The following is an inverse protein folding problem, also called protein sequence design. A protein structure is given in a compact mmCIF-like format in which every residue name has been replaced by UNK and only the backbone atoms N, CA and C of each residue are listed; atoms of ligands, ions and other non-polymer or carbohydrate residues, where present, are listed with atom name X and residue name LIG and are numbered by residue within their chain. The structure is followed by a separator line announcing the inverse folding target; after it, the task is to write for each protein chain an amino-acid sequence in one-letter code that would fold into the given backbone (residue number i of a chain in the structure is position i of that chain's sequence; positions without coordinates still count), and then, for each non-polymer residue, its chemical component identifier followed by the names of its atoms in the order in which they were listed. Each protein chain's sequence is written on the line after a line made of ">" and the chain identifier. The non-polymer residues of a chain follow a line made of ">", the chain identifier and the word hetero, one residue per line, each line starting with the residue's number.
data_IF_122361185291
#
_entry.id   IF_122361185291
#
_cell.length_a   1.000
_cell.length_b   1.000
_cell.length_c   1.000
_cell.angle_alpha   90.00
_cell.angle_beta   90.00
_cell.angle_gamma   90.00
#
_symmetry.space_group_name_H-M   'P 1'
#
loop_
_entity.id
_entity.type
_entity.pdbx_description
1 polymer ?
#
# COMPACT_ATOMS: atom_id res chain seq x y z
N UNK A 1 -11.06 10.08 28.60
CA UNK A 1 -10.99 11.40 27.13
C UNK A 1 -9.84 10.54 26.01
N UNK A 2 -10.47 10.71 24.85
CA UNK A 2 -9.75 10.30 23.80
C UNK A 2 -8.39 10.91 23.42
N UNK A 3 -7.91 10.19 23.10
CA UNK A 3 -6.92 10.58 23.01
C UNK A 3 -6.35 10.36 21.48
N UNK A 4 -5.16 11.49 20.61
CA UNK A 4 -4.82 11.00 19.10
C UNK A 4 -3.58 9.88 19.32
N UNK A 5 -4.49 8.57 18.51
CA UNK A 5 -3.32 7.76 18.24
C UNK A 5 -2.52 8.23 17.24
N UNK A 6 -2.93 8.40 15.99
CA UNK A 6 -2.19 8.56 15.37
C UNK A 6 -2.87 9.78 14.07
N UNK A 7 -1.62 10.39 13.10
CA UNK A 7 -2.36 11.53 11.99
C UNK A 7 -1.60 10.48 10.75
N UNK A 8 -2.44 11.22 9.71
CA UNK A 8 -1.60 10.72 8.86
C UNK A 8 -2.28 11.94 7.41
N UNK A 9 -2.26 11.74 6.39
CA UNK A 9 -2.51 12.77 5.22
C UNK A 9 -3.78 13.22 5.12
N UNK A 10 -4.74 12.63 5.46
CA UNK A 10 -5.92 12.97 5.40
C UNK A 10 -6.73 13.13 7.00
N UNK A 11 -6.62 12.79 7.55
CA UNK A 11 -7.16 12.41 8.77
C UNK A 11 -6.01 12.04 10.51
N UNK A 12 -6.98 12.44 11.95
CA UNK A 12 -6.34 11.82 12.45
C UNK A 12 -7.22 10.80 13.41
N UNK A 13 -6.99 10.09 13.90
CA UNK A 13 -7.30 8.69 14.58
C UNK A 13 -7.69 8.60 16.14
N UNK A 14 -8.47 8.39 16.38
CA UNK A 14 -8.62 8.77 18.24
C UNK A 14 -8.95 7.25 19.12
N UNK A 15 -8.51 7.17 20.16
CA UNK A 15 -9.21 6.30 21.06
C UNK A 15 -9.35 6.60 22.22
N UNK A 16 -9.86 6.07 22.96
CA UNK A 16 -11.44 5.47 22.30
C UNK A 16 -12.04 6.47 22.01
N UNK A 17 -13.15 6.03 21.07
CA UNK A 17 -13.61 6.69 19.33
C UNK A 17 -14.08 8.33 20.12
N UNK A 18 -14.43 8.69 19.00
CA UNK A 18 -15.22 10.27 19.26
C UNK A 18 -17.07 9.97 18.64
N UNK A 19 -17.76 10.21 19.43
CA UNK A 19 -19.21 10.17 19.22
C UNK A 19 -19.13 11.45 18.27
N UNK A 20 -20.62 11.46 17.20
CA UNK A 20 -21.17 12.68 16.31
C UNK A 20 -21.34 14.15 17.47
N UNK A 21 -20.90 14.40 18.46
CA UNK A 21 -21.01 15.32 19.21
C UNK A 21 -19.94 16.02 20.22
N UNK A 22 -18.84 15.15 19.42
CA UNK A 22 -17.42 15.73 19.54
C UNK A 22 -17.30 14.86 20.63
N UNK A 23 -17.83 14.25 21.36
CA UNK A 23 -17.49 13.83 22.67
C UNK A 23 -16.91 12.46 23.06
N UNK A 24 -15.73 12.06 23.66
CA UNK A 24 -15.38 10.84 23.81
C UNK A 24 -15.98 9.51 24.06
N UNK A 25 -15.95 8.45 23.01
CA UNK A 25 -16.44 7.49 23.29
C UNK A 25 -16.60 6.35 24.29
N UNK A 26 -16.96 5.44 24.87
CA UNK A 26 -17.10 5.06 25.64
C UNK A 26 -16.82 3.70 25.66
N UNK A 27 -17.11 3.17 24.17
CA UNK A 27 -17.36 2.09 23.19
C UNK A 27 -14.91 1.62 23.22
N UNK A 28 -14.72 0.61 24.05
CA UNK A 28 -13.48 0.16 23.73
C UNK A 28 -12.98 -0.79 22.33
N UNK A 29 -13.90 -1.30 21.98
CA UNK A 29 -14.03 -1.40 20.71
C UNK A 29 -13.90 -0.69 19.59
N UNK A 30 -14.13 0.45 19.20
CA UNK A 30 -13.47 1.59 18.11
C UNK A 30 -12.64 2.44 18.24
N UNK A 31 -12.21 3.16 17.42
CA UNK A 31 -11.52 4.20 17.07
C UNK A 31 -12.17 5.07 15.67
N UNK A 32 -11.92 6.51 16.18
CA UNK A 32 -12.32 7.14 15.36
C UNK A 32 -11.67 7.93 14.80
N UNK A 33 -11.50 7.85 12.69
CA UNK A 33 -11.01 8.76 12.46
C UNK A 33 -11.72 10.47 11.73
N UNK A 34 -10.95 11.22 12.10
CA UNK A 34 -11.71 12.53 12.03
C UNK A 34 -10.85 12.79 10.72
N UNK A 35 -11.80 13.19 9.46
CA UNK A 35 -11.03 13.95 8.76
C UNK A 35 -12.15 15.06 8.02
N UNK A 36 -11.73 15.79 7.11
CA UNK A 36 -12.61 16.59 6.49
C UNK A 36 -13.38 15.87 5.52
N UNK A 37 -15.03 16.40 5.60
CA UNK A 37 -15.77 16.05 4.44
C UNK A 37 -15.31 16.11 3.23
N UNK A 38 -15.07 15.72 2.20
CA UNK A 38 -14.61 15.61 0.72
C UNK A 38 -14.93 14.01 0.30
N UNK A 39 -14.11 14.80 -1.32
CA UNK A 39 -14.53 12.73 -2.07
C UNK A 39 -13.53 11.73 -1.45
N UNK A 40 -12.58 11.75 -0.38
CA UNK A 40 -12.11 10.72 0.08
C UNK A 40 -12.53 9.95 1.01
N UNK A 41 -13.44 11.15 1.59
CA UNK A 41 -13.80 10.61 3.29
C UNK A 41 -15.17 9.52 2.76
N UNK A 42 -15.89 10.45 1.85
CA UNK A 42 -16.92 9.63 1.11
C UNK A 42 -16.97 8.59 0.58
N UNK A 43 -15.36 8.51 -0.13
CA UNK A 43 -15.08 7.28 -1.15
C UNK A 43 -14.88 6.30 0.12
N UNK A 44 -13.95 6.74 1.26
CA UNK A 44 -13.62 5.48 2.12
C UNK A 44 -15.22 5.22 3.39
N UNK A 45 -15.83 5.71 3.57
CA UNK A 45 -16.86 5.02 3.70
C UNK A 45 -17.37 4.10 2.93
N UNK A 46 -18.14 4.78 1.59
CA UNK A 46 -18.49 3.61 0.79
C UNK A 46 -17.23 2.56 0.13
N UNK A 47 -16.61 2.40 0.37
CA UNK A 47 -15.59 1.16 0.67
C UNK A 47 -16.23 0.12 1.44
N UNK A 48 -16.19 0.75 2.81
CA UNK A 48 -16.37 0.26 3.89
C UNK A 48 -17.07 -0.01 3.40
N UNK A 49 -18.42 0.24 3.21
CA UNK A 49 -19.83 -0.63 2.70
C UNK A 49 -19.70 -2.05 2.24
N UNK A 50 -19.12 -1.97 1.06
CA UNK A 50 -18.25 -2.86 0.32
C UNK A 50 -17.93 -4.16 1.07
N UNK A 51 -17.09 -4.09 1.40
CA UNK A 51 -15.65 -4.66 2.69
C UNK A 51 -16.52 -5.46 3.42
N UNK A 52 -17.46 -4.48 3.89
CA UNK A 52 -18.04 -4.71 5.42
C UNK A 52 -19.15 -5.91 4.78
N UNK A 53 -19.20 -6.23 3.58
CA UNK A 53 -19.92 -7.52 2.92
C UNK A 53 -19.19 -8.71 2.73
N UNK A 54 -18.12 -8.40 2.90
CA UNK A 54 -16.90 -9.80 2.71
C UNK A 54 -17.23 -10.66 3.40
N UNK A 55 -17.43 -12.02 3.06
CA UNK A 55 -17.45 -13.29 4.17
C UNK A 55 -15.89 -12.86 4.94
N UNK A 56 -15.98 -12.92 6.78
CA UNK A 56 -14.82 -12.57 7.42
C UNK A 56 -13.98 -11.37 7.08
N UNK A 57 -14.56 -10.20 6.73
CA UNK A 57 -13.60 -9.31 6.45
C UNK A 57 -12.59 -8.79 7.49
N UNK A 58 -13.59 -9.10 8.36
CA UNK A 58 -12.34 -8.31 9.56
C UNK A 58 -11.16 -9.37 10.03
N UNK A 59 -10.98 -10.49 9.62
CA UNK A 59 -10.02 -11.48 9.41
C UNK A 59 -8.91 -10.35 8.37
N UNK A 60 -9.03 -9.68 7.18
CA UNK A 60 -7.84 -9.26 6.47
C UNK A 60 -8.26 -7.85 6.68
N UNK A 61 -9.43 -6.88 6.78
CA UNK A 61 -9.41 -5.36 6.90
C UNK A 61 -9.95 -4.45 8.34
N UNK A 62 -9.23 -3.79 8.48
CA UNK A 62 -10.52 -2.66 8.91
C UNK A 62 -11.14 -1.44 7.96
N UNK A 63 -12.07 -1.67 8.04
CA UNK A 63 -12.68 -0.70 6.87
C UNK A 63 -13.34 0.36 7.78
N UNK A 64 -13.91 1.86 7.37
CA UNK A 64 -14.86 2.46 8.21
C UNK A 64 -16.03 1.32 8.25
N UNK A 65 -17.09 1.26 9.45
CA UNK A 65 -17.95 0.69 9.48
C UNK A 65 -19.39 1.71 10.25
N UNK A 66 -19.13 2.56 10.32
CA UNK A 66 -20.19 4.08 10.59
C UNK A 66 -19.79 5.33 10.23
N UNK A 67 -20.57 6.00 10.27
CA UNK A 67 -20.03 7.58 9.56
C UNK A 67 -20.88 8.48 10.38
N UNK A 68 -20.64 10.10 10.94
CA UNK A 68 -21.23 10.86 11.09
C UNK A 68 -20.55 12.20 11.29
N UNK A 69 -21.43 13.19 10.89
CA UNK A 69 -20.69 14.68 11.05
C UNK A 69 -20.57 14.70 12.17
N UNK A 70 -19.17 15.31 12.52
CA UNK A 70 -18.84 15.80 13.85
C UNK A 70 -18.58 17.39 13.58
N UNK A 71 -19.03 18.00 15.08
CA UNK A 71 -19.20 19.65 15.41
C UNK A 71 -18.15 19.69 16.16
N UNK A 72 -17.27 20.03 15.32
CA UNK A 72 -15.80 20.09 16.16
C UNK A 72 -15.52 21.61 17.15
N UNK A 73 -16.11 22.78 16.36
CA UNK A 73 -16.74 23.97 17.51
C UNK A 73 -17.26 23.84 18.72
N UNK A 74 -18.16 22.75 18.74
CA UNK A 74 -19.14 22.63 19.87
C UNK A 74 -18.02 21.42 21.00
N UNK A 75 -17.04 20.68 20.29
CA UNK A 75 -16.84 19.89 21.43
C UNK A 75 -15.50 20.18 22.32
N UNK A 76 -15.83 19.80 23.54
CA UNK A 76 -14.89 19.97 24.69
C UNK A 76 -13.81 18.78 24.61
N UNK A 77 -13.37 18.32 23.80
CA UNK A 77 -12.06 17.63 23.52
C UNK A 77 -11.13 18.30 22.76
N UNK A 78 -9.94 18.46 24.00
CA UNK A 78 -8.90 19.21 23.59
C UNK A 78 -8.07 18.18 23.07
N UNK A 79 -8.13 16.85 22.69
CA UNK A 79 -7.44 16.01 21.72
C UNK A 79 -7.80 16.41 19.95
N UNK A 80 -8.94 16.71 19.55
CA UNK A 80 -9.14 17.25 18.58
C UNK A 80 -8.30 18.70 18.10
N UNK A 81 -7.84 19.16 18.82
CA UNK A 81 -7.13 20.64 18.51
C UNK A 81 -5.67 20.22 18.76
N UNK A 82 -5.29 19.42 18.65
CA UNK A 82 -3.95 18.55 18.28
C UNK A 82 -4.20 18.03 16.96
N UNK A 83 -4.99 18.04 16.32
CA UNK A 83 -5.18 17.27 14.94
C UNK A 83 -4.31 18.64 14.33
N UNK A 84 -3.68 18.25 13.11
CA UNK A 84 -3.20 19.36 12.54
C UNK A 84 -4.22 19.36 10.89
N UNK A 85 -4.73 18.61 11.04
CA UNK A 85 -6.01 18.65 9.75
C UNK A 85 -7.15 19.55 10.05
N UNK A 86 -7.26 19.12 11.55
CA UNK A 86 -8.13 20.48 12.02
C UNK A 86 -7.67 22.08 11.75
N UNK A 87 -7.42 22.22 11.21
CA UNK A 87 -6.86 23.43 10.88
C UNK A 87 -8.18 25.00 10.90
N UNK A 88 -8.72 24.70 9.88
CA UNK A 88 -10.21 25.31 9.60
C UNK A 88 -11.26 25.20 10.35
N UNK A 89 -12.05 25.33 11.63
CA UNK A 89 -13.33 25.44 11.69
C UNK A 89 -14.55 25.65 10.79
N UNK A 90 -14.31 26.12 9.73
CA UNK A 90 -15.19 26.35 8.79
C UNK A 90 -15.32 25.19 8.07
N UNK A 91 -14.47 24.55 7.72
CA UNK A 91 -14.90 22.94 7.35
C UNK A 91 -15.97 22.28 7.87
N UNK A 92 -16.32 21.49 6.92
CA UNK A 92 -17.27 20.43 7.27
C UNK A 92 -16.41 18.99 7.62
N UNK A 93 -16.16 18.27 8.93
CA UNK A 93 -15.62 17.24 9.51
C UNK A 93 -16.26 15.77 9.76
N UNK A 94 -15.97 14.59 9.17
CA UNK A 94 -16.94 13.17 9.63
C UNK A 94 -15.85 12.59 10.51
N UNK A 95 -16.79 12.57 11.14
CA UNK A 95 -16.46 10.96 12.02
C UNK A 95 -16.50 9.56 11.77
N UNK A 96 -15.45 8.78 11.35
CA UNK A 96 -15.75 7.49 10.67
C UNK A 96 -14.98 6.59 12.13
N UNK A 97 -15.79 5.61 12.52
CA UNK A 97 -15.74 4.74 13.21
C UNK A 97 -15.21 3.12 12.44
N UNK A 98 -14.34 3.03 13.73
CA UNK A 98 -13.33 1.70 12.72
C UNK A 98 -13.24 0.83 13.91
N UNK A 99 -13.27 -0.37 13.78
CA UNK A 99 -12.47 -1.72 15.02
C UNK A 99 -11.81 -1.49 15.40
N UNK A 100 -11.64 -1.50 15.95
CA UNK A 100 -10.41 -0.90 16.73
C UNK A 100 -9.55 -2.17 17.06
N UNK A 101 -8.05 -2.18 17.30
CA UNK A 101 -7.31 -3.35 17.53
C UNK A 101 -6.14 -3.18 18.31
N UNK A 102 -5.56 -4.06 18.84
CA UNK A 102 -4.12 -3.31 20.19
C UNK A 102 -2.94 -3.81 18.68
N UNK A 103 -2.21 -2.65 17.82
CA UNK A 103 -1.36 -2.82 17.21
C UNK A 103 -0.08 -3.20 17.70
N UNK A 104 1.10 -3.99 16.68
CA UNK A 104 2.49 -3.50 17.14
C UNK A 104 3.04 -3.23 15.86
N UNK A 105 4.03 -1.83 15.85
CA UNK A 105 4.15 -1.71 14.30
C UNK A 105 5.70 -2.54 14.17
N UNK A 106 5.57 -2.46 12.66
CA UNK A 106 6.95 -3.24 12.01
C UNK A 106 8.49 -3.51 12.33
N UNK A 107 8.70 -2.17 13.06
CA UNK A 107 9.68 -1.82 13.59
C UNK A 107 10.18 -2.53 14.68
N UNK A 108 9.28 -2.33 16.01
CA UNK A 108 8.68 -2.74 16.57
C UNK A 108 8.71 -4.26 17.39
N UNK A 109 8.40 -5.17 15.82
CA UNK A 109 8.02 -6.31 15.59
C UNK A 109 9.69 -6.88 15.66
N UNK A 110 10.03 -5.96 14.29
CA UNK A 110 11.77 -6.17 14.27
C UNK A 110 12.38 -6.59 15.92
N UNK A 111 11.96 -5.79 16.55
CA UNK A 111 12.75 -5.49 17.81
C UNK A 111 13.00 -6.36 18.95
N UNK A 112 11.50 -7.20 18.91
CA UNK A 112 10.46 -7.74 19.64
C UNK A 112 10.56 -9.79 19.68
N UNK A 113 10.53 -9.41 18.35
CA UNK A 113 10.71 -10.77 17.81
C UNK A 113 12.20 -11.80 17.61
N UNK A 114 11.70 -12.44 17.67
CA UNK A 114 13.33 -13.82 17.59
C UNK A 114 13.16 -13.59 16.04
N UNK A 115 14.98 -13.60 15.34
CA UNK A 115 15.03 -13.65 13.99
C UNK A 115 13.51 -14.93 13.45
N UNK A 116 13.94 -15.94 14.18
CA UNK A 116 12.95 -17.04 13.42
C UNK A 116 11.38 -16.55 13.29
N UNK A 117 11.17 -16.12 14.25
CA UNK A 117 9.45 -15.50 14.65
C UNK A 117 9.34 -14.42 13.41
N UNK A 118 10.71 -13.53 13.21
CA UNK A 118 9.98 -12.43 12.13
C UNK A 118 10.15 -12.90 10.99
N UNK A 119 11.06 -13.85 10.60
CA UNK A 119 11.05 -14.18 9.19
C UNK A 119 10.01 -15.46 8.91
N UNK A 120 9.16 -15.76 10.03
CA UNK A 120 8.50 -16.65 9.76
C UNK A 120 6.70 -15.53 9.60
N UNK A 121 6.69 -14.46 10.01
CA UNK A 121 5.90 -13.37 10.28
C UNK A 121 5.88 -12.73 8.86
N UNK A 122 6.76 -12.78 7.84
CA UNK A 122 7.37 -12.01 6.62
C UNK A 122 6.37 -13.20 5.74
N UNK A 123 6.90 -14.30 6.28
CA UNK A 123 6.04 -15.53 5.01
C UNK A 123 4.93 -15.52 5.10
N UNK A 124 4.72 -15.70 7.10
CA UNK A 124 2.76 -15.86 6.95
C UNK A 124 1.87 -14.58 6.20
N UNK A 125 3.03 -13.10 6.92
CA UNK A 125 2.25 -11.99 6.54
C UNK A 125 1.72 -11.86 4.61
N UNK A 126 2.84 -12.46 3.57
CA UNK A 126 2.47 -12.09 2.58
C UNK A 126 1.74 -12.88 1.73
N UNK A 127 1.81 -14.27 2.60
CA UNK A 127 0.50 -15.66 1.95
C UNK A 127 -1.15 -14.91 2.32
N UNK A 128 -1.09 -14.05 3.89
CA UNK A 128 -2.46 -13.82 3.89
C UNK A 128 -2.43 -12.43 3.28
N UNK A 129 -1.58 -11.51 3.02
CA UNK A 129 -1.87 -10.40 2.31
C UNK A 129 -2.62 -10.76 0.54
N UNK A 130 -1.68 -12.15 0.20
CA UNK A 130 -2.06 -12.07 -1.09
C UNK A 130 -3.57 -12.45 -0.79
N UNK A 131 -4.22 -13.56 0.16
CA UNK A 131 -5.46 -13.68 0.03
C UNK A 131 -6.44 -12.59 0.73
N UNK A 132 -6.15 -11.32 1.19
CA UNK A 132 -6.82 -10.18 1.29
C UNK A 132 -6.96 -9.43 -0.51
N UNK A 133 -5.86 -9.65 -1.09
CA UNK A 133 -6.16 -8.67 -2.12
C UNK A 133 -6.89 -9.99 -3.17
N UNK A 134 -7.06 -11.05 -3.21
CA UNK A 134 -8.32 -12.29 -3.85
C UNK A 134 -9.58 -11.67 -3.51
N UNK A 135 -9.70 -11.48 -1.87
CA UNK A 135 -10.89 -11.03 -1.86
C UNK A 135 -11.40 -9.42 -2.59
N UNK A 136 -10.76 -8.58 -1.72
CA UNK A 136 -10.78 -7.35 -2.78
C UNK A 136 -11.06 -6.92 -4.33
N UNK A 137 -9.83 -8.03 -4.96
CA UNK A 137 -10.47 -8.08 -6.64
C UNK A 137 -11.60 -8.63 -6.81
N UNK A 138 -12.45 -10.12 -6.02
CA UNK A 138 -13.11 -10.21 -6.15
C UNK A 138 -14.51 -9.49 -5.55
N UNK A 139 -14.43 -8.69 -4.94
CA UNK A 139 -15.15 -7.41 -4.59
C UNK A 139 -14.82 -6.64 -5.71
N UNK A 140 -14.24 -6.49 -6.26
CA UNK A 140 -13.78 -5.39 -7.59
C UNK A 140 -13.62 -3.86 -7.35
N UNK A 141 -12.60 -4.31 -6.04
CA UNK A 141 -12.06 -3.15 -5.69
C UNK A 141 -10.35 -3.05 -5.81
N UNK A 142 -9.78 -1.73 -6.00
CA UNK A 142 -8.60 -1.79 -5.86
C UNK A 142 -8.14 -1.13 -5.13
N UNK A 143 -6.98 -1.27 -4.03
CA UNK A 143 -6.57 -0.40 -2.81
C UNK A 143 -5.71 0.64 -3.33
N UNK A 144 -5.13 0.25 -4.43
CA UNK A 144 -4.73 1.77 -4.56
C UNK A 144 -3.34 2.43 -3.80
N UNK A 145 -3.15 2.04 -2.79
CA UNK A 145 -2.31 2.63 -2.07
C UNK A 145 -1.65 1.86 -0.92
N UNK A 146 -1.32 0.01 -1.75
CA UNK A 146 -0.83 -0.72 -0.76
C UNK A 146 0.82 -0.39 -0.44
N UNK A 147 1.06 0.07 0.62
CA UNK A 147 2.25 0.21 1.21
C UNK A 147 2.39 -0.30 3.02
N UNK A 148 3.51 -0.24 3.61
CA UNK A 148 3.53 -0.93 4.80
C UNK A 148 3.00 0.04 5.93
N UNK A 149 2.61 1.24 5.93
CA UNK A 149 2.25 1.73 6.79
C UNK A 149 0.45 1.76 6.51
N UNK A 150 0.31 1.56 5.31
CA UNK A 150 -1.46 0.60 4.89
C UNK A 150 -1.46 -0.67 5.19
N UNK A 151 -0.60 -1.32 6.80
CA UNK A 151 -0.55 -2.48 6.80
C UNK A 151 -0.43 -2.37 8.34
N UNK A 152 -1.76 -2.89 9.15
CA UNK A 152 -2.17 -2.28 10.69
C UNK A 152 -1.78 -4.43 11.19
N UNK A 153 -0.68 -4.61 11.85
CA UNK A 153 -0.13 -6.28 12.49
C UNK A 153 -0.77 -6.07 13.87
N UNK A 154 -1.79 -7.40 14.46
CA UNK A 154 -2.19 -7.14 15.05
C UNK A 154 -1.30 -7.25 16.47
N UNK A 155 -1.11 -7.23 17.90
CA UNK A 155 -0.31 -7.00 18.84
C UNK A 155 -0.24 -8.54 19.33
N UNK A 156 -1.29 -9.60 19.32
CA UNK A 156 -1.52 -10.88 20.08
C UNK A 156 -0.59 -11.44 18.95
N UNK A 157 -1.34 -11.50 17.61
CA UNK A 157 -0.88 -12.55 16.40
C UNK A 157 0.08 -12.03 15.32
N UNK A 158 0.68 -10.90 15.36
CA UNK A 158 0.95 -10.76 14.45
C UNK A 158 0.25 -10.57 13.29
N UNK A 159 -0.62 -11.23 12.60
CA UNK A 159 -1.54 -11.25 11.41
C UNK A 159 -1.97 -9.61 10.99
N UNK A 160 -1.16 -9.29 9.64
CA UNK A 160 -1.98 -8.28 9.39
C UNK A 160 -3.25 -8.40 8.76
N UNK A 161 -3.86 -6.50 8.82
CA UNK A 161 -4.77 -5.99 8.41
C UNK A 161 -4.41 -4.90 7.56
N UNK A 162 -4.88 -4.61 6.16
CA UNK A 162 -5.45 -3.56 5.68
C UNK A 162 -6.44 -2.79 5.87
N UNK A 163 -5.78 -1.74 5.79
CA UNK A 163 -6.55 -0.48 6.35
C UNK A 163 -6.42 0.91 5.65
N UNK A 164 -7.23 2.02 5.43
CA UNK A 164 -6.56 3.60 4.69
C UNK A 164 -7.12 3.14 3.14
N UNK A 165 -8.47 3.17 3.27
CA UNK A 165 -9.45 2.95 1.28
C UNK A 165 -9.88 4.15 1.44
N UNK A 166 -9.20 5.34 1.51
CA UNK A 166 -9.58 6.69 1.02
C UNK A 166 -9.82 6.29 -0.37
N UNK A 167 -8.40 6.12 -0.96
CA UNK A 167 -8.32 6.54 -2.65
C UNK A 167 -8.26 4.98 -3.45
N UNK A 168 -8.95 4.30 -2.59
CA UNK A 168 -9.63 2.92 -3.94
C UNK A 168 -10.48 3.33 -4.20
N UNK A 169 -10.41 2.08 -5.59
CA UNK A 169 -10.70 2.70 -6.98
C UNK A 169 -12.45 1.59 -6.48
N UNK A 170 -13.69 1.64 -6.58
CA UNK A 170 -14.29 0.76 -6.80
C UNK A 170 -14.95 0.45 -8.18
N UNK A 171 -14.16 -0.37 -8.98
CA UNK A 171 -14.28 -0.57 -10.19
C UNK A 171 -15.92 -0.42 -11.35
N UNK A 172 -16.91 -0.99 -10.29
CA UNK A 172 -18.34 -0.89 -10.99
C UNK A 172 -18.70 0.28 -10.68
N UNK A 173 -17.87 1.53 -9.85
CA UNK A 173 -18.36 3.02 -10.29
C UNK A 173 -17.40 3.85 -11.03
N UNK A 174 -15.72 3.54 -11.51
CA UNK A 174 -15.52 3.92 -11.76
C UNK A 174 -15.85 4.26 -13.62
N UNK A 175 -15.82 5.56 -13.97
CA UNK A 175 -15.69 6.28 -15.36
C UNK A 175 -15.49 7.52 -15.60
N UNK A 176 -15.17 7.78 -16.63
CA UNK A 176 -14.53 8.94 -17.32
C UNK A 176 -14.43 10.17 -16.74
N UNK A 177 -15.92 10.47 -15.65
CA UNK A 177 -16.54 11.73 -15.46
C UNK A 177 -15.44 11.82 -14.07
N UNK A 178 -15.54 10.84 -13.18
CA UNK A 178 -14.98 10.53 -11.93
C UNK A 178 -13.25 9.92 -11.63
N UNK A 179 -12.91 9.33 -13.06
CA UNK A 179 -11.30 8.47 -13.09
C UNK A 179 -10.06 9.75 -12.18
N UNK A 180 -10.94 11.00 -12.64
CA UNK A 180 -9.60 12.61 -12.25
C UNK A 180 -9.61 12.43 -11.00
N UNK A 181 -10.61 12.18 -9.93
CA UNK A 181 -10.66 11.93 -8.82
C UNK A 181 -9.92 10.84 -7.82
N UNK A 182 -9.60 9.89 -8.21
CA UNK A 182 -8.72 9.15 -8.13
C UNK A 182 -7.54 9.34 -8.51
N UNK A 183 -7.73 9.47 -10.03
CA UNK A 183 -5.99 9.49 -10.09
C UNK A 183 -5.76 11.19 -10.45
N UNK A 184 -5.57 11.51 -9.05
CA UNK A 184 -5.63 12.76 -8.82
C UNK A 184 -4.33 13.65 -9.08
N UNK A 185 -3.63 12.69 -9.32
CA UNK A 185 -2.17 13.26 -8.97
C UNK A 185 -0.92 12.19 -10.00
N UNK A 186 -0.06 13.26 -10.43
CA UNK A 186 1.22 12.44 -11.29
C UNK A 186 2.33 12.49 -10.68
N UNK A 187 2.72 11.10 -9.99
CA UNK A 187 3.68 10.88 -9.04
C UNK A 187 4.10 9.74 -9.32
N UNK A 188 5.26 10.12 -10.37
CA UNK A 188 5.97 8.69 -10.87
C UNK A 188 7.51 7.84 -10.03
N UNK A 189 7.60 8.67 -9.46
CA UNK A 189 8.75 8.32 -8.10
C UNK A 189 7.61 7.68 -6.90
N UNK A 190 6.27 7.39 -7.11
CA UNK A 190 5.32 6.53 -5.86
C UNK A 190 5.32 5.28 -6.34
N UNK A 191 6.85 4.73 -5.93
CA UNK A 191 7.24 3.51 -6.53
C UNK A 191 5.98 1.70 -6.25
N UNK A 192 4.97 2.26 -5.35
CA UNK A 192 3.95 1.24 -4.64
C UNK A 192 2.91 1.30 -5.92
N UNK A 193 2.98 2.18 -7.14
CA UNK A 193 2.05 2.59 -8.22
C UNK A 193 2.89 1.68 -9.19
N UNK A 194 2.16 0.73 -10.38
CA UNK A 194 3.04 0.46 -10.99
C UNK A 194 2.89 1.40 -12.68
N UNK A 195 3.96 1.02 -13.22
CA UNK A 195 3.88 1.91 -14.51
C UNK A 195 3.06 2.46 -15.39
N UNK A 196 1.44 1.13 -15.04
CA UNK A 196 0.68 1.79 -15.87
C UNK A 196 -0.75 3.26 -15.26
N UNK A 197 -0.20 2.98 -13.99
CA UNK A 197 -0.91 3.66 -13.39
C UNK A 197 -0.59 5.20 -13.27
N UNK A 198 1.00 5.39 -13.63
CA UNK A 198 1.76 6.59 -13.77
C UNK A 198 1.81 7.27 -14.94
N UNK A 199 1.08 6.39 -16.10
CA UNK A 199 1.04 6.79 -17.63
C UNK A 199 -0.81 7.58 -17.33
N UNK A 200 -1.40 6.47 -16.96
CA UNK A 200 -2.77 7.55 -16.56
C UNK A 200 -3.00 8.77 -16.02
N UNK A 201 -1.83 8.45 -14.49
CA UNK A 201 -1.97 9.74 -13.96
C UNK A 201 -1.52 11.11 -15.03
N UNK A 202 -0.59 10.79 -15.97
CA UNK A 202 0.27 11.51 -16.36
C UNK A 202 -0.69 11.94 -17.53
N UNK A 203 -1.40 11.04 -18.05
CA UNK A 203 -2.16 11.59 -19.33
C UNK A 203 -4.01 12.64 -18.61
N UNK A 204 -3.67 12.30 -17.52
CA UNK A 204 -4.61 12.80 -16.92
C UNK A 204 -4.31 14.40 -16.26
N UNK A 205 -3.01 14.37 -16.10
CA UNK A 205 -2.97 15.60 -14.64
C UNK A 205 -2.06 16.85 -15.72
N UNK A 206 -1.15 16.67 -16.74
CA UNK A 206 0.52 16.83 -17.22
C UNK A 206 -0.28 17.31 -18.67
N UNK A 207 -0.74 16.80 -19.08
CA UNK A 207 -0.84 16.54 -20.82
C UNK A 207 -2.62 16.58 -21.21
N UNK A 208 -2.75 17.60 -22.52
CA UNK A 208 -4.17 17.00 -22.85
C UNK A 208 -3.84 16.40 -24.39
N UNK A 209 -2.61 16.34 -24.62
CA UNK A 209 -1.80 15.47 -25.64
C UNK A 209 -1.83 14.07 -25.69
N UNK A 210 -1.34 13.51 -26.73
CA UNK A 210 -1.03 12.07 -26.89
C UNK A 210 0.46 11.78 -26.60
N UNK A 211 0.62 10.70 -26.09
CA UNK A 211 2.08 10.53 -25.63
C UNK A 211 2.86 10.64 -26.55
N UNK A 212 4.15 11.61 -26.37
CA UNK A 212 5.40 11.63 -27.43
C UNK A 212 6.44 10.48 -26.94
N UNK A 213 7.71 10.45 -27.35
CA UNK A 213 8.72 9.90 -27.05
C UNK A 213 9.44 10.58 -25.97
N UNK A 214 9.36 11.78 -25.85
CA UNK A 214 10.56 12.61 -24.75
C UNK A 214 9.48 11.62 -23.01
N UNK A 215 8.29 12.30 -23.56
CA UNK A 215 6.93 11.81 -21.81
C UNK A 215 7.47 10.89 -21.44
N UNK A 216 7.48 9.46 -22.43
CA UNK A 216 7.79 7.84 -22.23
C UNK A 216 9.27 7.84 -21.78
N UNK A 217 10.52 8.34 -22.10
CA UNK A 217 11.66 8.83 -21.50
C UNK A 217 11.62 9.24 -20.28
N UNK A 218 11.11 10.47 -19.84
CA UNK A 218 10.75 10.84 -18.83
C UNK A 218 10.10 9.82 -17.44
N UNK A 219 9.01 9.76 -17.81
CA UNK A 219 8.24 8.63 -17.06
C UNK A 219 9.14 7.64 -16.91
N UNK A 220 9.49 6.67 -17.77
CA UNK A 220 10.73 5.65 -17.49
C UNK A 220 12.07 5.81 -16.64
N UNK A 221 12.39 7.24 -16.60
CA UNK A 221 13.78 7.31 -16.35
C UNK A 221 13.38 7.62 -14.40
N UNK A 222 11.89 8.81 -14.29
CA UNK A 222 11.58 9.13 -13.28
C UNK A 222 10.88 8.00 -12.10
N UNK A 223 10.65 7.01 -13.01
CA UNK A 223 9.60 5.76 -12.58
C UNK A 223 10.73 4.90 -11.85
N UNK A 224 11.86 4.75 -12.50
CA UNK A 224 12.86 3.64 -12.35
C UNK A 224 13.92 4.58 -11.57
N UNK A 225 13.95 5.29 -10.89
CA UNK A 225 14.93 5.84 -10.05
C UNK A 225 14.30 6.12 -8.90
N UNK A 226 12.99 6.26 -8.80
CA UNK A 226 12.21 6.38 -7.62
C UNK A 226 12.07 5.34 -6.81
N UNK A 227 12.04 4.06 -7.76
CA UNK A 227 12.05 2.79 -7.17
C UNK A 227 12.81 2.01 -6.24
N UNK A 228 12.66 3.01 -4.76
CA UNK A 228 13.36 2.49 -3.87
C UNK A 228 13.54 1.02 -3.51
N UNK A 229 12.54 0.09 -4.15
CA UNK A 229 13.04 -1.48 -4.01
C UNK A 229 14.01 -2.01 -5.10
N UNK A 230 14.52 -1.08 -5.85
CA UNK A 230 15.57 -1.42 -6.73
C UNK A 230 16.85 -0.79 -6.17
N UNK A 231 16.91 -0.43 -5.41
CA UNK A 231 18.34 0.43 -4.43
C UNK A 231 19.74 -0.47 -4.16
N UNK A 232 19.09 -1.59 -3.79
CA UNK A 232 19.58 -3.30 -3.45
C UNK A 232 20.44 -3.92 -5.14
N UNK A 233 19.88 -3.26 -6.05
CA UNK A 233 19.91 -4.04 -7.49
C UNK A 233 21.55 -3.15 -7.80
N UNK A 234 21.90 -4.28 -8.58
CA UNK A 234 23.38 -3.51 -9.69
C UNK A 234 22.80 -2.10 -10.28
N UNK A 235 23.36 -1.69 -10.99
CA UNK A 235 23.08 -0.12 -12.09
C UNK A 235 22.94 -1.03 -12.96
N UNK A 236 23.82 -2.28 -13.54
CA UNK A 236 23.11 -2.65 -15.01
C UNK A 236 21.80 -3.50 -14.70
N UNK A 237 21.41 -3.92 -13.69
CA UNK A 237 19.94 -4.28 -13.74
C UNK A 237 19.20 -3.13 -13.52
N UNK A 238 18.79 -2.20 -12.88
CA UNK A 238 18.06 -0.84 -12.72
C UNK A 238 18.34 -0.37 -14.44
N UNK A 239 18.80 -0.36 -14.95
CA UNK A 239 19.16 -0.21 -16.82
C UNK A 239 18.75 -0.98 -17.27
N UNK A 240 18.25 -2.60 -17.31
CA UNK A 240 17.48 -3.80 -17.74
C UNK A 240 16.31 -3.25 -17.09
N UNK A 241 15.97 -3.31 -15.96
CA UNK A 241 14.51 -2.45 -15.71
C UNK A 241 13.65 -1.33 -16.62
N UNK A 242 14.75 -0.20 -16.42
CA UNK A 242 14.76 1.26 -17.50
C UNK A 242 14.26 0.67 -19.14
N UNK A 243 15.35 0.09 -19.25
CA UNK A 243 15.00 -0.42 -21.01
C UNK A 243 13.82 -0.96 -21.19
N UNK A 244 13.38 -2.68 -20.46
CA UNK A 244 12.02 -2.88 -20.54
C UNK A 244 11.03 -1.99 -19.87
N UNK A 245 10.71 -1.10 -19.50
CA UNK A 245 9.87 -0.31 -19.58
C UNK A 245 9.89 0.82 -20.58
N UNK A 246 10.72 1.30 -20.63
CA UNK A 246 10.88 2.21 -22.22
C UNK A 246 10.16 1.37 -23.65
N UNK A 247 10.12 0.25 -23.80
CA UNK A 247 10.18 -0.76 -24.63
C UNK A 247 8.82 -0.83 -25.02
N UNK A 248 8.27 -1.13 -23.13
CA UNK A 248 6.93 -1.40 -23.48
C UNK A 248 5.42 0.09 -23.79
N UNK A 249 6.28 1.02 -23.16
CA UNK A 249 5.66 2.30 -23.45
C UNK A 249 5.93 2.88 -24.46
N UNK A 250 6.77 2.49 -25.13
CA UNK A 250 6.96 2.49 -26.89
C UNK A 250 6.27 2.63 -27.86
N UNK A 251 5.31 1.68 -27.38
CA UNK A 251 4.35 1.05 -28.25
C UNK A 251 2.72 1.74 -28.36
N UNK A 252 2.86 2.96 -27.04
CA UNK A 252 1.78 3.77 -26.84
C UNK A 252 2.09 5.21 -27.44
N UNK A 253 3.48 5.67 -27.91
CA UNK A 253 3.22 6.74 -28.57
C UNK A 253 2.58 6.96 -29.63
N UNK A 254 2.56 8.37 -29.83
CA UNK A 254 1.19 8.98 -30.67
C UNK A 254 -0.30 8.08 -31.08
N UNK A 255 -0.30 6.57 -30.22
CA UNK A 255 -1.67 6.49 -30.22
C UNK A 255 -2.66 7.19 -29.44
N UNK A 256 -4.06 7.46 -29.59
CA UNK A 256 -4.77 8.06 -28.85
C UNK A 256 -4.73 7.96 -27.26
N UNK A 257 -4.78 9.48 -27.06
CA UNK A 257 -4.94 9.52 -25.29
C UNK A 257 -5.68 8.20 -24.47
N UNK A 258 -7.71 8.64 -24.95
CA UNK A 258 -7.99 8.30 -24.25
C UNK A 258 -7.72 6.25 -24.59
N UNK A 259 -7.67 6.01 -25.99
CA UNK A 259 -7.51 4.22 -26.01
C UNK A 259 -6.50 4.14 -24.87
N UNK A 260 -4.97 5.01 -24.77
CA UNK A 260 -4.04 4.84 -23.70
C UNK A 260 -4.49 4.30 -22.72
N UNK A 261 -5.25 4.95 -22.08
CA UNK A 261 -5.66 5.34 -20.66
C UNK A 261 -6.86 4.22 -20.55
N UNK A 262 -7.63 3.57 -21.44
CA UNK A 262 -8.38 2.45 -21.67
C UNK A 262 -7.45 1.05 -21.58
N UNK A 263 -6.68 1.16 -22.37
CA UNK A 263 -5.60 0.04 -21.99
C UNK A 263 -5.02 -0.09 -21.14
N UNK A 264 -3.89 0.50 -20.27
CA UNK A 264 -3.98 0.99 -19.43
C UNK A 264 -4.69 0.23 -17.84
N UNK A 265 -6.01 0.87 -17.91
CA UNK A 265 -7.03 0.58 -17.12
C UNK A 265 -7.49 -1.14 -17.47
N UNK A 266 -7.26 -1.93 -18.26
CA UNK A 266 -7.44 -3.52 -18.97
C UNK A 266 -6.22 -4.24 -18.06
N UNK A 267 -5.15 -3.69 -17.06
CA UNK A 267 -4.61 -4.19 -16.72
C UNK A 267 -4.33 -3.96 -15.10
N UNK A 268 -5.64 -3.66 -14.14
CA UNK A 268 -5.57 -3.57 -13.49
C UNK A 268 -5.93 -4.62 -12.20
N UNK A 269 -6.11 -5.63 -12.67
CA UNK A 269 -6.22 -6.86 -11.81
C UNK A 269 -5.06 -7.34 -11.39
N UNK A 270 -3.32 -6.38 -11.57
CA UNK A 270 -2.23 -7.21 -11.41
C UNK A 270 -1.70 -5.59 -10.61
N UNK A 271 -2.62 -4.43 -10.38
CA UNK A 271 -1.51 -3.49 -10.05
C UNK A 271 -1.62 -3.19 -8.22
N UNK A 272 -2.65 -4.09 -7.51
CA UNK A 272 -2.29 -3.99 -6.40
C UNK A 272 -1.32 -5.31 -6.04
N UNK A 273 -1.51 -6.72 -6.78
CA UNK A 273 -0.14 -7.04 -6.31
C UNK A 273 1.07 -6.89 -7.03
N UNK A 274 1.22 -5.94 -8.09
CA UNK A 274 2.75 -5.08 -8.12
C UNK A 274 2.45 -4.40 -6.80
N UNK A 275 1.57 -3.30 -5.98
CA UNK A 275 2.05 -3.23 -4.83
C UNK A 275 2.62 -4.10 -3.76
N UNK A 276 2.26 -4.76 -3.31
CA UNK A 276 2.04 -5.73 -2.66
C UNK A 276 3.74 -6.39 -3.02
N UNK A 277 4.26 -6.41 -4.32
CA UNK A 277 5.29 -7.12 -4.39
C UNK A 277 6.57 -6.32 -4.35
N UNK A 278 6.18 -5.06 -4.78
CA UNK A 278 7.04 -3.72 -4.63
C UNK A 278 8.07 -3.52 -3.27
N UNK A 279 6.50 -3.89 -2.16
CA UNK A 279 6.82 -3.21 -1.05
C UNK A 279 7.71 -4.75 -0.52
N UNK A 280 6.87 -5.87 -0.63
CA UNK A 280 7.72 -6.55 -0.19
C UNK A 280 9.22 -7.33 -0.25
N UNK A 281 9.16 -6.52 -1.54
CA UNK A 281 10.78 -6.32 -2.51
C UNK A 281 11.24 -5.48 -1.24
N UNK A 282 10.92 -4.19 -1.21
CA UNK A 282 11.58 -3.42 -0.16
C UNK A 282 12.63 -4.00 0.92
N UNK A 283 11.28 -4.87 1.42
CA UNK A 283 11.37 -5.18 2.92
C UNK A 283 12.67 -6.09 2.33
N UNK A 284 12.17 -7.09 1.78
CA UNK A 284 14.13 -8.17 1.68
C UNK A 284 15.03 -7.55 1.32
N UNK A 285 15.13 -7.05 0.55
CA UNK A 285 16.20 -6.07 0.36
C UNK A 285 16.98 -5.32 1.45
N UNK A 286 16.04 -4.66 2.40
CA UNK A 286 16.75 -4.12 4.08
C UNK A 286 16.55 -5.27 5.07
N UNK A 287 16.15 -6.26 4.79
CA UNK A 287 16.43 -7.63 5.53
C UNK A 287 17.38 -8.02 5.49
N UNK A 288 18.21 -8.05 3.86
CA UNK A 288 19.22 -8.86 3.70
C UNK A 288 19.61 -8.12 2.65
N UNK A 289 21.05 -7.16 2.70
CA UNK A 289 21.45 -6.30 2.34
C UNK A 289 22.51 -6.91 1.39
N UNK A 290 23.26 -7.59 1.73
CA UNK A 290 24.37 -7.92 1.78
C UNK A 290 24.94 -9.40 1.20
N UNK A 291 24.54 -9.68 -0.44
CA UNK A 291 24.52 -11.20 -0.57
C UNK A 291 24.63 -12.52 0.30
N UNK A 292 22.85 -12.28 0.66
CA UNK A 292 22.34 -13.44 1.05
C UNK A 292 21.33 -14.13 -0.18
N UNK A 293 21.63 -14.20 -1.43
CA UNK A 293 21.88 -14.56 -2.90
C UNK A 293 22.16 -15.79 -2.56
N UNK A 294 22.33 -16.32 -1.67
CA UNK A 294 22.72 -18.04 -1.14
C UNK A 294 21.56 -18.07 -0.56
N UNK A 295 20.96 -17.99 -0.16
CA UNK A 295 19.83 -18.15 0.44
C UNK A 295 18.66 -18.60 -0.22
N UNK A 296 18.54 -20.50 -0.68
CA UNK A 296 17.15 -20.44 -1.58
C UNK A 296 15.95 -19.88 -1.32
N UNK A 297 15.20 -19.86 -0.10
CA UNK A 297 14.27 -19.17 0.11
C UNK A 297 14.17 -17.66 -0.77
N UNK A 298 15.32 -16.88 0.15
CA UNK A 298 15.22 -15.66 -0.22
C UNK A 298 15.24 -15.24 -1.66
N UNK A 299 15.88 -15.90 -2.33
CA UNK A 299 16.31 -15.98 -3.86
C UNK A 299 15.43 -15.79 -4.86
N UNK A 300 14.04 -17.37 -4.31
CA UNK A 300 12.71 -17.77 -5.33
C UNK A 300 11.74 -17.09 -4.52
N UNK A 301 11.61 -16.37 -3.13
CA UNK A 301 10.81 -14.93 -3.03
C UNK A 301 11.16 -14.22 -3.77
N UNK A 302 12.52 -13.78 -3.86
CA UNK A 302 12.73 -11.94 -5.02
C UNK A 302 12.53 -12.59 -6.35
N UNK A 303 12.99 -13.49 -6.74
CA UNK A 303 11.98 -14.02 -8.05
C UNK A 303 10.61 -13.56 -8.49
N UNK A 304 9.71 -14.07 -7.71
CA UNK A 304 8.05 -14.21 -7.86
C UNK A 304 8.11 -12.80 -7.52
N UNK A 305 8.92 -11.83 -6.43
CA UNK A 305 7.97 -10.48 -6.20
C UNK A 305 8.49 -9.86 -7.74
N UNK A 306 9.78 -9.80 -8.35
CA UNK A 306 10.25 -9.30 -9.50
C UNK A 306 9.55 -10.03 -11.22
N UNK A 307 8.76 -10.79 -10.63
CA UNK A 307 8.00 -11.20 -11.55
C UNK A 307 6.91 -10.53 -11.41
N UNK A 308 6.05 -9.83 -10.49
CA UNK A 308 4.91 -9.49 -10.43
C UNK A 308 5.02 -8.05 -10.67
N UNK A 309 6.52 -7.01 -10.00
CA UNK A 309 7.02 -6.20 -10.90
C UNK A 309 7.70 -5.57 -12.10
N UNK A 310 7.21 -6.78 -12.66
CA UNK A 310 7.36 -6.44 -14.43
C UNK A 310 7.01 -5.32 -14.94
N UNK A 311 7.69 -4.60 -16.24
CA UNK A 311 7.06 -3.16 -16.67
C UNK A 311 6.09 -3.41 -17.28
N UNK A 312 6.11 -4.67 -18.36
CA UNK A 312 4.87 -5.44 -18.94
C UNK A 312 3.88 -5.63 -17.87
N UNK A 313 2.49 -5.60 -18.08
CA UNK A 313 1.63 -6.05 -17.45
C UNK A 313 1.62 -7.07 -17.52
N UNK A 314 1.23 -8.08 -18.41
CA UNK A 314 0.79 -9.04 -19.56
C UNK A 314 2.14 -10.44 -18.85
N UNK A 315 3.43 -9.61 -18.24
CA UNK A 315 4.24 -10.75 -17.67
C UNK A 315 4.40 -10.85 -16.23
N UNK A 316 3.07 -9.85 -15.39
CA UNK A 316 2.96 -10.26 -14.12
C UNK A 316 1.72 -11.59 -14.13
N UNK A 317 1.75 -11.98 -12.55
CA UNK A 317 1.30 -13.08 -12.83
C UNK A 317 -0.13 -12.55 -12.05
N UNK A 318 -1.21 -13.51 -11.87
CA UNK A 318 -2.24 -12.87 -11.25
C UNK A 318 -1.94 -13.62 -9.93
N UNK A 319 -3.03 -13.21 -8.59
CA UNK A 319 -3.13 -13.12 -7.43
C UNK A 319 -2.73 -14.83 -7.43
N UNK A 320 -3.76 -15.66 -7.70
CA UNK A 320 -3.68 -17.09 -8.18
C UNK A 320 -2.05 -17.56 -7.99
N UNK A 321 -1.70 -16.83 -9.80
CA UNK A 321 -0.45 -17.74 -9.96
C UNK A 321 0.92 -17.44 -8.83
N UNK A 322 0.61 -16.15 -8.01
CA UNK A 322 1.69 -15.67 -7.06
C UNK A 322 1.43 -16.35 -6.00
N UNK A 323 0.27 -16.98 -5.63
CA UNK A 323 -0.14 -17.50 -4.55
C UNK A 323 0.63 -19.38 -4.75
N UNK A 324 0.29 -19.90 -5.37
CA UNK A 324 0.51 -21.11 -6.32
C UNK A 324 2.19 -21.26 -6.07
N UNK A 325 3.15 -20.44 -7.13
CA UNK A 325 4.66 -20.26 -7.01
C UNK A 325 5.23 -20.14 -5.60
N UNK A 326 4.26 -18.83 -4.52
CA UNK A 326 5.06 -18.45 -3.35
C UNK A 326 4.94 -19.75 -2.85
N UNK A 327 3.57 -20.75 -2.33
CA UNK A 327 3.55 -22.01 -1.58
C UNK A 327 4.33 -23.23 -2.38
N UNK A 328 4.98 -23.21 -3.54
CA UNK A 328 5.36 -24.15 -4.16
C UNK A 328 7.07 -23.91 -3.82
N UNK A 329 7.31 -22.77 -2.92
CA UNK A 329 8.75 -22.03 -2.71
C UNK A 329 8.84 -23.66 -1.29
N UNK A 330 8.32 -23.85 -0.72
CA UNK A 330 8.19 -24.59 0.96
C UNK A 330 7.57 -25.92 0.18
N UNK A 331 7.46 -26.43 -0.85
CA UNK A 331 7.64 -27.69 -1.10
C UNK A 331 8.78 -28.14 -1.63
N UNK A 332 9.67 -27.03 -2.50
CA UNK A 332 10.73 -27.12 -2.97
C UNK A 332 12.42 -26.88 -1.77
N UNK A 333 11.83 -26.64 -0.95
CA UNK A 333 13.02 -26.09 0.39
C UNK A 333 12.41 -26.77 1.25
N UNK A 334 12.50 -27.81 1.14
CA UNK A 334 12.63 -28.79 2.43
C UNK A 334 13.59 -28.83 3.18
N UNK A 335 14.31 -27.48 3.27
CA UNK A 335 15.68 -27.89 4.18
C UNK A 335 15.59 -27.16 5.33
N UNK A 336 15.24 -27.54 6.57
CA UNK A 336 15.09 -26.88 7.86
C UNK A 336 16.60 -26.24 8.16
N UNK A 337 17.60 -26.68 7.54
CA UNK A 337 18.92 -25.71 7.76
C UNK A 337 19.25 -24.77 7.03
N UNK A 338 18.60 -24.16 5.70
CA UNK A 338 18.21 -23.38 5.20
C UNK A 338 17.62 -22.12 5.70
N UNK A 339 16.72 -22.39 6.54
CA UNK A 339 15.85 -21.63 7.29
C UNK A 339 16.71 -20.90 8.52
N UNK A 340 17.41 -21.82 9.36
CA UNK A 340 18.13 -21.98 10.58
C UNK A 340 19.30 -20.87 10.35
N UNK A 341 19.99 -21.15 8.84
CA UNK A 341 20.64 -20.52 8.63
C UNK A 341 20.74 -18.84 8.15
N UNK A 342 19.27 -18.56 7.77
CA UNK A 342 19.04 -17.39 6.94
C UNK A 342 18.43 -16.66 8.56
N UNK A 343 17.93 -17.14 9.60
CA UNK A 343 17.41 -16.44 10.92
C UNK A 343 19.02 -16.08 12.06
N UNK A 344 19.70 -16.98 11.50
CA UNK A 344 21.28 -16.57 12.11
C UNK A 344 21.80 -15.47 11.46
N UNK A 345 21.93 -15.54 10.36
CA UNK A 345 22.37 -14.29 9.58
C UNK A 345 21.54 -13.25 10.00
N UNK A 346 20.53 -12.88 10.07
CA UNK A 346 19.61 -12.16 10.16
C UNK A 346 19.54 -11.37 11.61
N UNK A 347 19.75 -13.04 12.91
CA UNK A 347 20.13 -12.20 14.13
C UNK A 347 21.72 -11.48 14.17
N UNK A 348 22.31 -11.14 13.43
CA UNK A 348 23.58 -10.19 13.29
C UNK A 348 23.33 -9.20 12.93
N UNK A 349 22.50 -9.26 11.39
CA UNK A 349 22.41 -7.88 11.33
C UNK A 349 20.79 -6.96 11.64
N UNK A 350 20.20 -7.76 12.73
CA UNK A 350 19.05 -7.31 12.91
C UNK A 350 18.79 -5.71 13.68
N UNK A 351 20.07 -5.54 14.33
CA UNK A 351 19.90 -3.93 15.01
C UNK A 351 19.88 -2.64 13.85
N UNK A 352 20.90 -2.86 12.66
CA UNK A 352 21.05 -2.35 11.83
C UNK A 352 19.99 -2.53 10.48
N UNK A 353 19.53 -3.47 10.78
CA UNK A 353 18.45 -3.45 9.98
C UNK A 353 16.74 -3.05 10.19
N UNK A 354 16.61 -2.86 11.88
CA UNK A 354 15.87 -1.98 12.70
C UNK A 354 15.66 -0.59 12.20
N UNK A 355 17.03 -0.23 12.12
CA UNK A 355 17.91 0.89 11.89
C UNK A 355 17.26 1.75 10.47
N UNK A 356 17.33 0.69 9.68
CA UNK A 356 17.12 1.17 7.95
C UNK A 356 15.81 0.80 7.90
N UNK A 357 14.91 0.37 8.62
CA UNK A 357 13.63 0.17 8.51
C UNK A 357 13.08 1.15 8.92
N UNK A 358 13.43 1.76 9.80
CA UNK A 358 12.68 2.87 10.52
C UNK A 358 13.19 4.19 9.85
N UNK A 359 14.44 4.30 9.33
CA UNK A 359 14.42 5.79 7.92
C UNK A 359 13.52 5.69 7.25
N UNK A 360 13.44 4.17 6.52
CA UNK A 360 12.55 4.05 4.97
C UNK A 360 11.35 4.54 5.32
N UNK A 361 10.81 3.96 6.47
CA UNK A 361 8.86 3.95 6.70
C UNK A 361 8.50 5.89 6.22
N UNK A 362 9.12 6.62 5.94
CA UNK A 362 8.73 7.87 6.47
C UNK A 362 8.92 8.56 4.71
N UNK A 363 9.52 8.05 4.06
CA UNK A 363 9.99 8.32 2.63
C UNK A 363 8.58 8.30 1.59
N UNK A 364 7.44 7.27 1.97
CA UNK A 364 6.60 7.18 0.75
C UNK A 364 5.14 7.47 1.19
N UNK A 365 5.44 9.14 0.77
CA UNK A 365 3.97 9.78 1.29
C UNK A 365 3.57 10.04 -0.26
N UNK A 366 2.63 9.91 -0.56
CA UNK A 366 1.65 10.33 -1.69
C UNK A 366 1.29 12.16 -1.37
N UNK A 367 1.82 13.40 -2.34
CA UNK A 367 1.35 14.66 -1.85
C UNK A 367 -0.64 14.63 -1.80
N UNK A 368 -0.70 15.74 -0.82
CA UNK A 368 -2.28 15.40 -0.36
C UNK A 368 -3.04 16.39 -1.91
N UNK A 369 -2.41 17.81 -2.22
CA UNK A 369 -2.85 18.35 -3.32
C UNK A 369 -1.61 17.93 -4.82
N UNK A 370 -2.17 18.20 -5.83
CA UNK A 370 -1.48 18.91 -7.00
C UNK A 370 -0.67 20.26 -6.59
N UNK A 371 0.74 20.02 -6.47
CA UNK A 371 1.84 21.61 -6.49
C UNK A 371 1.68 22.49 -7.57
#
# INVERSE_FOLDING_TARGET
>A
MSKLLSQGGFGCVFYPGINCDGSSSNDPSIATKVQKRDFNSQNESEIGDIISKITGYDMFFIPVIDECSVNIRQSNNQSLQKCEVIEDLENEYVAMDMPFIKQIEFPEMLKTLSSKNMILTIVESYRYLLMALDKLANAKIIHFDLKLENIMFKKETTNPRIIDFGISIPLDKLNDDNMNNYFYIYAPDYYVWCPQICVIAFLLNETDKDLTSDDVEEIAELHTEGNRALDAFSSEFKDNFKELLLMELREYVGVKREKVIKTMMDSHETWDNYSLSVMFLRIITLLFPNDDHKNKFVILFSQILLMNIHPNPNRRLSIKETQNKFNDIFMMDGDVSGYLNLAKTFELSKINTTKRIQEDINHLVLPKTKS
#
